data_IF_199671625305
#
_entry.id   IF_199671625305
#
_cell.length_a   1.000
_cell.length_b   1.000
_cell.length_c   1.000
_cell.angle_alpha   90.00
_cell.angle_beta   90.00
_cell.angle_gamma   90.00
#
_symmetry.space_group_name_H-M   'P 1'
#
loop_
_entity.id
_entity.type
_entity.pdbx_description
1 polymer ?
#
# COMPACT_ATOMS: atom_id res chain seq x y z
N UNK A 1 3.72 16.42 42.20
CA UNK A 1 3.84 15.19 42.55
C UNK A 1 3.17 14.09 41.28
N UNK A 2 1.39 14.80 40.17
CA UNK A 2 1.39 14.24 39.12
C UNK A 2 2.25 14.43 37.97
N UNK A 3 2.18 15.35 37.58
CA UNK A 3 3.64 15.73 36.58
C UNK A 3 5.03 15.14 36.49
N UNK A 4 5.23 14.70 37.77
CA UNK A 4 6.36 13.94 38.08
C UNK A 4 5.90 12.36 37.64
N UNK A 5 4.89 11.58 38.23
CA UNK A 5 4.63 10.78 37.77
C UNK A 5 4.08 10.55 36.59
N UNK A 6 4.01 11.46 35.58
CA UNK A 6 3.81 11.43 34.39
C UNK A 6 5.12 11.51 33.55
N UNK A 7 5.98 11.97 33.90
CA UNK A 7 7.47 12.19 33.17
C UNK A 7 8.03 10.71 33.58
N UNK A 8 7.85 10.16 34.77
CA UNK A 8 8.34 8.91 34.96
C UNK A 8 7.76 7.77 33.93
N UNK A 9 6.31 7.45 33.90
CA UNK A 9 6.05 6.96 33.10
C UNK A 9 6.14 7.03 31.67
N UNK A 10 6.15 7.87 31.22
CA UNK A 10 6.88 8.36 29.73
C UNK A 10 8.19 7.97 30.11
N UNK A 11 9.31 8.24 30.46
CA UNK A 11 10.46 7.82 30.78
C UNK A 11 10.92 5.71 30.81
N UNK A 12 9.50 5.04 31.18
CA UNK A 12 10.01 4.00 31.60
C UNK A 12 8.95 2.84 30.12
N UNK A 13 8.79 3.76 28.86
CA UNK A 13 8.24 3.51 27.28
C UNK A 13 9.67 3.72 26.64
N UNK A 14 9.98 2.05 26.47
CA UNK A 14 11.03 1.91 26.00
C UNK A 14 11.24 2.06 24.76
N UNK A 15 11.71 2.12 23.89
CA UNK A 15 11.65 2.63 22.50
C UNK A 15 11.55 0.70 21.40
N UNK A 16 10.08 1.05 20.84
CA UNK A 16 10.01 -0.54 20.19
C UNK A 16 11.08 -0.26 19.03
N UNK A 17 12.48 -0.78 19.15
CA UNK A 17 13.25 -1.09 17.69
C UNK A 17 12.56 -2.26 17.17
N UNK A 18 12.46 -1.79 15.89
CA UNK A 18 12.06 -3.08 15.25
C UNK A 18 13.01 -4.10 14.91
N UNK A 19 12.53 -5.03 15.48
CA UNK A 19 13.33 -6.16 15.15
C UNK A 19 14.18 -6.85 14.14
N UNK A 20 15.80 -6.75 14.34
CA UNK A 20 16.68 -7.67 13.32
C UNK A 20 16.81 -8.85 13.35
N UNK A 21 16.38 -9.74 12.89
CA UNK A 21 17.02 -11.02 13.44
C UNK A 21 18.15 -11.55 12.58
N UNK A 22 19.27 -11.90 12.93
CA UNK A 22 20.90 -12.59 12.86
C UNK A 22 20.23 -13.33 12.22
N UNK A 23 20.19 -13.81 10.81
CA UNK A 23 20.15 -14.84 10.24
C UNK A 23 21.95 -15.54 9.84
N UNK A 24 22.02 -16.56 10.31
CA UNK A 24 23.75 -17.06 10.01
C UNK A 24 23.38 -17.93 8.92
N UNK A 25 24.59 -17.17 7.74
CA UNK A 25 24.88 -17.86 6.42
C UNK A 25 25.69 -18.93 6.95
N UNK A 26 26.02 -19.66 5.42
CA UNK A 26 26.48 -20.92 5.01
C UNK A 26 28.58 -19.81 5.24
N UNK A 27 29.11 -20.54 5.81
CA UNK A 27 30.44 -20.00 6.27
C UNK A 27 30.28 -18.92 7.29
N UNK A 28 29.58 -18.78 8.72
CA UNK A 28 29.73 -18.54 9.34
C UNK A 28 29.46 -16.82 9.36
N UNK A 29 28.68 -16.10 7.87
CA UNK A 29 29.00 -14.54 7.93
C UNK A 29 27.19 -14.88 8.67
N UNK A 30 27.42 -13.05 9.27
CA UNK A 30 25.23 -13.02 9.97
C UNK A 30 25.23 -12.06 9.08
N UNK A 31 23.58 -12.36 8.61
CA UNK A 31 23.06 -11.38 7.63
C UNK A 31 21.96 -10.54 8.90
N UNK A 32 21.92 -9.28 9.29
CA UNK A 32 20.66 -9.10 9.82
C UNK A 32 19.72 -8.58 8.61
N UNK A 33 18.53 -9.31 9.00
CA UNK A 33 17.10 -8.76 8.21
C UNK A 33 16.33 -8.21 9.08
N UNK A 34 15.99 -7.43 8.52
CA UNK A 34 14.73 -5.82 8.97
C UNK A 34 13.37 -6.99 9.36
N UNK A 35 12.77 -7.08 10.22
CA UNK A 35 11.42 -7.89 10.73
C UNK A 35 10.14 -7.01 10.51
N UNK A 36 9.88 -7.32 9.76
CA UNK A 36 8.45 -6.25 9.62
C UNK A 36 6.90 -7.40 9.80
N UNK A 37 6.00 -6.78 11.21
CA UNK A 37 5.34 -6.90 11.21
C UNK A 37 3.91 -7.45 10.16
N UNK A 38 3.24 -8.47 10.45
CA UNK A 38 1.96 -9.08 9.44
C UNK A 38 1.50 -6.85 9.21
N UNK A 39 1.03 -6.26 9.95
CA UNK A 39 0.12 -5.11 10.21
C UNK A 39 1.39 -4.47 9.40
N UNK A 40 2.37 -3.89 9.24
CA UNK A 40 3.49 -3.20 8.67
C UNK A 40 3.45 -3.81 7.24
N UNK A 41 3.72 -5.11 6.56
CA UNK A 41 3.70 -5.54 5.68
C UNK A 41 2.28 -5.41 4.96
N UNK A 42 1.16 -5.62 5.90
CA UNK A 42 -0.46 -5.15 5.06
C UNK A 42 -0.37 -3.03 4.66
N UNK A 43 0.40 -2.67 5.24
CA UNK A 43 0.60 -1.24 4.91
C UNK A 43 1.29 -0.64 3.99
N UNK A 44 2.19 -1.37 4.00
CA UNK A 44 3.66 -1.42 3.01
C UNK A 44 3.61 -0.48 1.80
N UNK A 45 4.05 0.76 1.92
CA UNK A 45 4.05 2.06 0.85
C UNK A 45 2.65 2.44 0.50
N UNK A 46 1.76 2.53 1.73
CA UNK A 46 0.61 3.52 1.75
C UNK A 46 0.46 4.12 3.07
N UNK A 47 -0.32 5.01 2.69
CA UNK A 47 -0.52 6.16 3.78
C UNK A 47 -2.01 5.73 4.35
N UNK A 48 -2.07 5.32 5.51
CA UNK A 48 -2.99 4.74 6.44
C UNK A 48 -4.25 5.57 6.65
N UNK A 49 -5.61 5.64 6.27
CA UNK A 49 -6.65 6.63 6.65
C UNK A 49 -6.90 6.46 7.85
N UNK A 50 -7.03 7.76 8.53
CA UNK A 50 -7.40 7.90 10.03
C UNK A 50 -8.51 8.67 10.05
N UNK A 51 -9.01 9.39 9.29
CA UNK A 51 -10.53 9.71 9.48
C UNK A 51 -11.25 9.57 8.53
N UNK A 52 -12.57 9.36 9.32
CA UNK A 52 -13.55 9.33 8.71
C UNK A 52 -13.86 10.16 6.78
N UNK A 53 -14.34 9.04 5.99
CA UNK A 53 -14.18 10.01 4.26
C UNK A 53 -13.09 10.35 3.74
N UNK A 54 -12.21 10.26 4.38
CA UNK A 54 -10.81 10.67 3.57
C UNK A 54 -10.17 9.69 2.57
N UNK A 55 -10.47 8.83 2.47
CA UNK A 55 -9.63 7.74 1.73
C UNK A 55 -9.64 8.57 0.39
N UNK A 56 -10.11 9.27 0.00
CA UNK A 56 -9.45 9.95 -1.51
C UNK A 56 -8.40 10.44 -1.45
N UNK A 57 -7.94 11.27 -0.04
CA UNK A 57 -7.16 11.89 0.57
C UNK A 57 -5.94 11.20 0.48
N UNK A 58 -6.34 9.69 1.47
CA UNK A 58 -5.15 9.01 1.70
C UNK A 58 -4.58 8.34 0.49
N UNK A 59 -5.57 7.83 -0.47
CA UNK A 59 -5.12 7.19 -1.74
C UNK A 59 -4.15 8.26 -2.67
N UNK A 60 -4.22 9.49 -2.77
CA UNK A 60 -3.44 10.72 -3.41
C UNK A 60 -2.42 10.77 -2.50
N UNK A 61 -2.43 11.16 -1.07
CA UNK A 61 -1.10 11.13 -0.24
C UNK A 61 -0.36 9.55 -0.95
N UNK A 62 -0.41 8.80 -1.01
CA UNK A 62 0.20 7.60 -1.20
C UNK A 62 0.77 7.61 -2.37
N UNK A 63 0.42 7.87 -3.43
CA UNK A 63 0.77 8.28 -5.22
C UNK A 63 1.62 9.23 -4.72
N UNK A 64 1.46 10.51 -4.03
CA UNK A 64 2.19 11.63 -3.92
C UNK A 64 3.62 11.36 -3.26
N UNK A 65 3.44 10.51 -2.36
CA UNK A 65 4.76 9.90 -1.43
C UNK A 65 5.14 9.34 -2.21
N UNK A 66 4.65 8.26 -2.17
CA UNK A 66 5.76 6.70 -3.59
C UNK A 66 6.29 7.33 -5.16
N UNK A 67 5.00 7.95 -5.67
CA UNK A 67 5.15 8.35 -7.21
C UNK A 67 6.33 9.52 -7.41
N UNK A 68 6.36 10.43 -6.39
CA UNK A 68 6.42 11.64 -6.40
C UNK A 68 7.69 11.77 -5.89
N UNK A 69 7.80 11.66 -4.70
CA UNK A 69 8.86 11.69 -4.02
C UNK A 69 8.36 13.02 -2.87
N UNK A 70 7.35 13.18 -2.89
CA UNK A 70 6.65 13.96 -2.18
C UNK A 70 6.16 13.28 -0.51
N UNK A 71 7.14 14.25 0.78
CA UNK A 71 6.79 14.05 2.34
C UNK A 71 5.48 14.79 2.49
N UNK A 72 4.20 13.77 1.82
CA UNK A 72 3.03 14.46 2.15
C UNK A 72 2.23 13.44 3.08
N UNK A 73 1.36 13.84 4.15
CA UNK A 73 0.24 12.52 4.62
C UNK A 73 -1.25 12.71 4.96
N UNK A 74 -1.72 11.94 5.16
CA UNK A 74 -3.17 12.12 4.64
C UNK A 74 -3.58 13.23 5.37
N UNK A 75 -3.46 14.06 6.45
CA UNK A 75 -3.73 15.28 6.82
C UNK A 75 -3.60 16.56 6.28
N UNK A 76 -1.98 16.66 5.70
CA UNK A 76 -1.73 17.34 4.64
C UNK A 76 -2.35 17.76 3.55
N UNK A 77 -3.02 16.78 2.70
CA UNK A 77 -3.65 16.12 1.35
C UNK A 77 -5.21 16.53 2.02
N UNK A 78 -5.72 16.24 2.76
CA UNK A 78 -7.01 16.68 3.52
C UNK A 78 -6.72 18.30 3.58
N UNK A 79 -6.15 18.88 4.69
CA UNK A 79 -6.18 20.20 4.57
C UNK A 79 -6.21 21.47 2.70
N UNK A 80 -5.60 21.10 2.37
CA UNK A 80 -4.63 21.35 0.69
C UNK A 80 -6.17 20.98 -0.04
N UNK A 81 -6.98 20.02 0.07
CA UNK A 81 -8.38 20.01 -0.49
C UNK A 81 -9.45 20.74 -0.07
N UNK A 82 -9.60 21.07 1.45
CA UNK A 82 -10.32 21.31 2.18
C UNK A 82 -10.30 22.93 1.64
N UNK A 83 -9.55 23.64 1.23
CA UNK A 83 -8.65 25.20 0.66
C UNK A 83 -10.08 25.58 -0.69
N UNK A 84 -10.28 24.16 -1.41
CA UNK A 84 -11.01 24.53 -2.49
C UNK A 84 -12.50 23.67 -2.51
N UNK A 85 -12.47 22.90 -1.18
CA UNK A 85 -13.81 21.99 -1.70
C UNK A 85 -15.13 22.73 -0.77
N UNK A 86 -16.20 21.81 -0.67
CA UNK A 86 -17.21 22.23 0.37
C UNK A 86 -17.51 21.41 0.97
N UNK A 87 -16.87 22.46 2.73
CA UNK A 87 -17.05 21.55 3.86
C UNK A 87 -17.80 20.61 4.14
N UNK A 88 -19.39 20.97 3.94
CA UNK A 88 -20.70 20.52 4.34
C UNK A 88 -20.53 19.50 3.71
N UNK A 89 -20.57 19.39 1.95
CA UNK A 89 -20.52 17.99 1.76
C UNK A 89 -19.37 17.22 1.77
N UNK A 90 -18.26 17.73 1.76
CA UNK A 90 -17.10 16.84 2.35
C UNK A 90 -17.37 15.92 3.49
N UNK A 91 -17.87 16.67 4.47
CA UNK A 91 -18.29 15.96 5.86
C UNK A 91 -19.23 14.51 5.82
N UNK A 92 -20.04 14.43 4.76
CA UNK A 92 -21.14 13.94 4.83
C UNK A 92 -21.33 13.06 3.13
N UNK A 93 -20.42 13.51 2.33
CA UNK A 93 -20.02 12.45 1.40
C UNK A 93 -18.45 12.25 0.98
N UNK A 94 -17.77 12.92 1.67
CA UNK A 94 -16.47 12.91 1.48
C UNK A 94 -15.80 13.26 0.42
N UNK A 95 -14.31 13.66 -0.11
CA UNK A 95 -14.09 14.16 -1.00
C UNK A 95 -13.83 13.84 -2.43
N UNK A 96 -14.43 14.35 -3.33
CA UNK A 96 -14.79 13.96 -4.54
C UNK A 96 -13.56 13.86 -6.05
N UNK A 97 -13.43 13.46 -6.67
CA UNK A 97 -12.49 13.27 -7.84
C UNK A 97 -12.32 14.69 -7.95
N UNK A 98 -13.21 15.69 -8.47
CA UNK A 98 -12.91 17.22 -9.03
C UNK A 98 -11.97 17.39 -7.78
N UNK A 99 -12.50 17.39 -6.19
CA UNK A 99 -11.73 18.26 -5.17
C UNK A 99 -10.14 17.68 -5.46
N UNK A 100 -10.33 16.38 -5.67
CA UNK A 100 -8.14 16.07 -5.69
C UNK A 100 -7.90 16.59 -6.87
N UNK A 101 -8.43 16.60 -8.06
CA UNK A 101 -8.09 17.59 -9.04
C UNK A 101 -7.94 19.03 -8.99
N UNK A 102 -8.51 19.83 -8.07
CA UNK A 102 -8.40 21.28 -8.00
C UNK A 102 -7.17 21.53 -6.92
N UNK A 103 -7.24 20.03 -6.06
CA UNK A 103 -5.98 19.82 -5.16
C UNK A 103 -4.64 19.56 -5.83
N UNK A 104 -4.37 18.75 -6.80
CA UNK A 104 -3.19 18.50 -7.90
C UNK A 104 -3.38 20.13 -8.50
N UNK A 105 -4.08 20.76 -9.07
CA UNK A 105 -3.55 21.93 -9.94
C UNK A 105 -3.63 22.88 -8.75
N UNK A 106 -3.48 23.35 -7.56
CA UNK A 106 -2.83 24.39 -6.72
C UNK A 106 -1.51 24.11 -6.60
N UNK A 107 -1.04 23.17 -6.71
CA UNK A 107 0.66 22.33 -6.41
C UNK A 107 1.08 22.00 -7.57
N UNK A 108 0.34 22.53 -8.70
CA UNK A 108 1.07 22.47 -10.09
C UNK A 108 1.17 21.26 -10.99
N UNK A 109 0.44 20.27 -10.90
CA UNK A 109 0.17 19.21 -11.23
C UNK A 109 -0.93 18.70 -12.02
N UNK A 110 -1.51 18.19 -12.80
CA UNK A 110 -2.41 18.06 -13.73
C UNK A 110 -2.92 16.33 -13.46
N UNK A 111 -4.01 16.48 -13.11
CA UNK A 111 -5.23 15.45 -12.89
C UNK A 111 -5.98 15.11 -13.99
N UNK A 112 -6.19 13.44 -15.03
CA UNK A 112 -7.51 13.82 -15.48
C UNK A 112 -8.16 12.58 -14.81
N UNK A 113 -9.59 12.53 -15.43
CA UNK A 113 -10.34 11.37 -14.90
C UNK A 113 -10.64 10.73 -16.58
N UNK A 114 -10.14 8.94 -16.58
CA UNK A 114 -10.33 8.73 -17.96
C UNK A 114 -11.73 7.34 -17.38
N UNK A 115 -12.05 6.95 -18.70
CA UNK A 115 -13.53 6.21 -18.47
C UNK A 115 -12.46 5.26 -19.90
N UNK A 116 -12.46 3.92 -19.06
CA UNK A 116 -11.40 3.27 -19.85
C UNK A 116 -12.04 1.72 -19.84
N UNK A 117 -12.22 1.15 -20.99
CA UNK A 117 -12.65 -0.46 -20.81
C UNK A 117 -11.75 -1.13 -19.79
N UNK A 118 -12.35 -2.20 -19.61
CA UNK A 118 -11.65 -3.92 -18.65
C UNK A 118 -10.20 -3.95 -19.64
N UNK A 119 -10.13 -4.06 -20.87
CA UNK A 119 -9.00 -4.66 -21.41
C UNK A 119 -8.06 -3.57 -21.93
N UNK A 120 -8.31 -2.43 -21.53
CA UNK A 120 -7.17 -1.28 -21.33
C UNK A 120 -6.46 -1.11 -20.20
N UNK A 121 -7.30 -1.36 -19.01
CA UNK A 121 -6.67 -1.70 -17.87
C UNK A 121 -5.58 -2.14 -17.69
N UNK A 122 -5.23 -3.12 -18.63
CA UNK A 122 -3.98 -3.98 -18.36
C UNK A 122 -2.75 -3.03 -19.25
N UNK A 123 -3.10 -2.16 -19.81
CA UNK A 123 -2.13 -1.10 -20.42
C UNK A 123 -1.25 -0.01 -19.58
N UNK A 124 -2.34 0.17 -18.43
CA UNK A 124 -2.12 1.21 -17.48
C UNK A 124 -0.88 0.87 -16.41
N UNK A 125 -0.14 1.36 -17.05
CA UNK A 125 1.60 1.16 -16.67
C UNK A 125 2.16 2.14 -15.06
N UNK A 126 1.04 3.02 -14.60
CA UNK A 126 1.13 4.24 -13.77
C UNK A 126 0.02 3.45 -12.94
N UNK A 127 0.81 3.96 -11.31
CA UNK A 127 -0.79 4.04 -10.06
C UNK A 127 -1.96 5.16 -10.35
N UNK A 128 -2.99 4.26 -10.00
CA UNK A 128 -4.17 5.45 -10.58
C UNK A 128 -4.89 5.49 -9.26
N UNK A 129 -6.04 6.18 -8.95
CA UNK A 129 -7.07 6.31 -8.18
C UNK A 129 -8.43 5.76 -9.11
N UNK A 130 -8.50 4.87 -8.26
CA UNK A 130 -10.53 4.54 -8.92
C UNK A 130 -11.27 4.47 -7.67
N UNK A 131 -12.45 4.41 -8.04
CA UNK A 131 -13.27 4.38 -7.16
C UNK A 131 -14.05 2.72 -7.19
N UNK A 132 -13.95 2.03 -6.17
CA UNK A 132 -14.52 0.26 -5.67
C UNK A 132 -15.80 0.88 -4.94
N UNK A 133 -16.84 0.16 -5.63
CA UNK A 133 -17.90 -0.51 -4.81
C UNK A 133 -17.71 -1.67 -4.16
N UNK A 134 -17.90 -1.84 -3.32
CA UNK A 134 -18.02 -2.88 -2.12
C UNK A 134 -18.85 -3.30 -1.26
N UNK A 135 -19.92 -4.11 -2.00
CA UNK A 135 -21.66 -4.03 -1.42
C UNK A 135 -21.87 -2.96 -0.65
N UNK A 136 -21.89 -1.81 -1.84
CA UNK A 136 -22.56 -1.20 -1.54
C UNK A 136 -21.42 0.40 -0.97
N UNK A 137 -20.04 -0.31 -0.32
CA UNK A 137 -19.84 0.38 -0.01
C UNK A 137 -19.10 1.34 -1.11
N UNK A 138 -18.91 2.37 -1.08
CA UNK A 138 -18.50 3.25 -2.28
C UNK A 138 -16.60 3.45 -1.27
N UNK A 139 -15.58 3.56 -2.26
CA UNK A 139 -14.41 3.25 -1.31
C UNK A 139 -13.25 4.12 -2.85
N UNK A 140 -12.24 4.98 -2.67
CA UNK A 140 -11.54 5.63 -3.37
C UNK A 140 -9.87 4.51 -2.75
N UNK A 141 -9.41 4.05 -4.05
CA UNK A 141 -8.56 3.17 -3.53
C UNK A 141 -6.94 3.30 -4.67
N UNK A 142 -6.19 3.13 -4.10
CA UNK A 142 -4.97 3.18 -5.36
C UNK A 142 -4.97 1.80 -6.47
N UNK A 143 -5.68 2.24 -7.58
CA UNK A 143 -4.86 0.62 -8.76
C UNK A 143 -3.62 1.01 -8.73
N UNK A 144 -2.70 0.03 -8.23
CA UNK A 144 -0.97 -0.15 -8.32
C UNK A 144 -0.79 -0.65 -9.56
N UNK A 145 -1.54 -1.92 -9.60
CA UNK A 145 -0.63 -2.25 -11.31
C UNK A 145 -1.96 -3.27 -11.35
N UNK A 146 -2.27 -3.94 -12.98
CA UNK A 146 -3.03 -4.79 -13.34
C UNK A 146 -2.19 -6.27 -14.48
N UNK A 147 -2.47 -7.12 -14.14
CA UNK A 147 -1.99 -8.04 -15.41
C UNK A 147 -3.03 -8.70 -15.58
N UNK A 148 -2.73 -10.19 -16.43
CA UNK A 148 -3.88 -10.73 -17.36
C UNK A 148 -4.89 -11.21 -15.87
N UNK A 149 -4.37 -11.54 -14.90
CA UNK A 149 -5.46 -12.41 -14.03
C UNK A 149 -5.97 -11.62 -12.29
N UNK A 150 -4.88 -10.91 -12.30
CA UNK A 150 -5.25 -9.99 -11.13
C UNK A 150 -4.81 -8.36 -11.09
N UNK A 151 -5.98 -7.71 -10.10
CA UNK A 151 -5.60 -6.70 -9.81
C UNK A 151 -5.06 -6.24 -8.61
N UNK A 152 -3.73 -5.32 -8.52
CA UNK A 152 -3.14 -5.10 -7.19
C UNK A 152 -3.77 -3.66 -6.65
N UNK A 153 -4.34 -3.69 -5.43
CA UNK A 153 -5.05 -2.48 -5.27
C UNK A 153 -4.36 -2.23 -3.31
N UNK A 154 -3.96 -1.02 -3.66
CA UNK A 154 -3.37 -0.12 -2.39
C UNK A 154 -4.94 0.33 -1.61
N UNK A 155 -5.76 -0.45 -0.56
CA UNK A 155 -6.49 0.22 -0.11
C UNK A 155 -6.25 1.00 1.38
N UNK A 156 -6.55 2.40 1.12
CA UNK A 156 -6.06 2.58 2.68
C UNK A 156 -6.63 2.70 3.63
N UNK A 157 -7.92 1.87 4.10
CA UNK A 157 -8.15 1.49 4.99
C UNK A 157 -7.98 -0.19 5.36
N UNK A 158 -7.61 -0.97 4.04
CA UNK A 158 -7.60 -2.71 4.12
C UNK A 158 -5.88 -2.66 3.86
N UNK A 159 -5.29 -1.76 3.12
CA UNK A 159 -3.89 -2.18 3.10
C UNK A 159 -4.10 -2.97 1.33
N UNK A 160 -2.80 -3.49 1.29
CA UNK A 160 -2.67 -3.70 0.08
C UNK A 160 -2.82 -5.11 0.07
N UNK A 161 -3.82 -5.22 -1.27
CA UNK A 161 -4.95 -6.74 -1.52
C UNK A 161 -4.78 -6.71 -3.13
N UNK A 162 -4.99 -8.08 -3.09
CA UNK A 162 -5.29 -8.60 -4.77
C UNK A 162 -6.72 -9.03 -5.06
N UNK A 163 -7.20 -9.00 -5.96
CA UNK A 163 -8.57 -9.37 -6.49
C UNK A 163 -8.41 -10.18 -8.21
N UNK A 164 -9.08 -10.67 -8.39
CA UNK A 164 -9.37 -11.38 -9.55
C UNK A 164 -9.53 -10.52 -10.42
N UNK A 165 -8.91 -10.29 -11.51
CA UNK A 165 -9.83 -9.34 -12.64
C UNK A 165 -10.95 -9.25 -12.82
N UNK A 166 -11.79 -10.08 -13.01
CA UNK A 166 -12.83 -10.17 -13.14
C UNK A 166 -13.69 -9.59 -11.85
N UNK A 167 -13.47 -10.14 -10.27
CA UNK A 167 -14.03 -9.59 -9.36
C UNK A 167 -13.62 -8.06 -9.33
N UNK A 168 -12.88 -7.65 -9.92
CA UNK A 168 -12.62 -5.97 -9.66
C UNK A 168 -13.44 -5.27 -10.42
N UNK A 169 -13.24 -5.86 -11.62
CA UNK A 169 -14.29 -5.31 -12.79
C UNK A 169 -15.73 -5.14 -12.26
N UNK A 170 -16.38 -6.04 -11.99
CA UNK A 170 -17.47 -6.35 -11.15
C UNK A 170 -18.21 -4.74 -10.46
N UNK A 171 -17.24 -4.67 -9.31
CA UNK A 171 -17.03 -3.47 -8.41
C UNK A 171 -16.27 -2.20 -9.03
N UNK A 172 -15.93 -2.00 -10.34
CA UNK A 172 -15.24 -0.83 -10.23
C UNK A 172 -16.58 0.00 -11.69
N UNK A 173 -16.00 1.46 -11.52
CA UNK A 173 -17.22 2.20 -12.40
C UNK A 173 -16.41 2.24 -13.85
N UNK A 174 -15.47 1.49 -13.97
CA UNK A 174 -14.72 2.14 -15.67
C UNK A 174 -14.21 3.76 -15.54
N UNK A 175 -14.01 4.04 -14.52
CA UNK A 175 -13.04 5.40 -14.22
C UNK A 175 -11.81 5.39 -13.70
N UNK A 176 -10.90 5.63 -14.27
CA UNK A 176 -9.33 5.75 -13.49
C UNK A 176 -9.11 7.35 -13.48
N UNK A 177 -8.65 7.62 -12.43
CA UNK A 177 -8.05 9.22 -12.26
C UNK A 177 -6.76 9.19 -12.19
N UNK A 178 -6.27 9.70 -12.83
CA UNK A 178 -4.60 9.59 -13.53
C UNK A 178 -3.93 11.00 -12.83
N UNK A 179 -2.60 11.43 -12.22
CA UNK A 179 -2.01 12.09 -11.28
C UNK A 179 -0.89 12.23 -12.32
N UNK A 180 -0.52 12.97 -12.60
CA UNK A 180 0.59 13.84 -13.97
C UNK A 180 1.46 14.81 -13.32
N UNK A 181 2.61 14.94 -13.05
CA UNK A 181 3.27 15.54 -12.44
C UNK A 181 4.79 15.80 -13.24
N UNK A 182 5.47 16.79 -12.90
CA UNK A 182 7.41 16.33 -13.03
C UNK A 182 7.43 16.05 -12.08
N UNK A 183 8.86 14.89 -11.85
CA UNK A 183 9.77 14.11 -11.13
C UNK A 183 8.64 12.80 -10.67
N UNK A 184 7.92 12.39 -11.64
CA UNK A 184 7.77 10.95 -11.56
C UNK A 184 8.45 9.74 -11.69
N UNK A 185 8.69 9.18 -10.66
CA UNK A 185 9.61 7.87 -10.58
C UNK A 185 8.94 6.88 -11.24
N UNK A 186 9.63 6.00 -12.33
CA UNK A 186 9.57 5.00 -12.98
C UNK A 186 9.63 3.99 -12.41
N UNK A 187 10.27 4.03 -11.22
CA UNK A 187 11.15 3.06 -10.55
C UNK A 187 10.14 2.61 -9.23
N UNK A 188 8.95 3.46 -8.38
CA UNK A 188 8.22 3.76 -7.57
C UNK A 188 7.81 2.43 -6.98
N UNK A 189 8.27 1.95 -5.53
CA UNK A 189 7.36 0.82 -4.90
C UNK A 189 5.82 0.32 -5.14
N UNK A 190 5.08 1.33 -5.88
CA UNK A 190 3.38 1.20 -6.43
C UNK A 190 3.68 0.07 -7.72
N UNK A 191 4.66 0.14 -8.57
CA UNK A 191 4.46 -0.48 -9.77
C UNK A 191 4.95 -2.16 -9.34
N UNK A 192 5.63 -2.12 -8.34
CA UNK A 192 6.23 -3.64 -7.91
C UNK A 192 5.26 -4.07 -6.44
N UNK A 193 3.94 -4.30 -6.14
CA UNK A 193 3.50 -4.96 -5.39
C UNK A 193 3.98 -5.82 -4.88
N UNK A 194 3.64 -6.02 -3.53
CA UNK A 194 4.46 -7.32 -3.29
C UNK A 194 2.63 -8.25 -3.40
N UNK A 195 2.85 -9.59 -3.42
CA UNK A 195 1.70 -10.65 -2.96
C UNK A 195 1.38 -10.67 -1.73
N UNK A 196 -0.13 -10.33 -1.47
CA UNK A 196 -0.28 -10.28 -0.19
C UNK A 196 -0.47 -11.72 0.52
N UNK A 197 -0.15 -11.51 1.81
CA UNK A 197 0.05 -12.88 2.66
C UNK A 197 -1.50 -13.33 2.53
N UNK A 198 -1.48 -14.80 2.05
CA UNK A 198 -2.31 -15.74 1.70
C UNK A 198 -2.03 -16.79 2.02
N UNK A 199 -2.80 -17.35 3.76
CA UNK A 199 -2.39 -18.63 3.67
C UNK A 199 -2.80 -19.86 3.04
N UNK A 200 -3.53 -19.84 1.90
CA UNK A 200 -4.17 -20.96 1.17
C UNK A 200 -3.32 -21.44 0.05
N UNK A 201 -2.26 -21.05 -0.30
CA UNK A 201 -0.72 -21.14 -1.53
C UNK A 201 0.33 -21.52 -0.54
N UNK A 202 0.29 -20.75 0.59
CA UNK A 202 1.61 -21.04 1.45
C UNK A 202 1.98 -22.08 2.25
N UNK A 203 0.70 -22.54 2.63
CA UNK A 203 0.36 -24.00 3.77
C UNK A 203 1.11 -25.67 2.55
N UNK A 204 0.76 -25.31 1.34
CA UNK A 204 1.04 -26.27 0.90
C UNK A 204 2.34 -26.44 0.04
N UNK A 205 2.95 -25.23 0.27
CA UNK A 205 4.30 -25.37 -0.61
C UNK A 205 5.44 -25.96 0.41
N UNK A 206 4.73 -25.98 1.54
CA UNK A 206 6.27 -26.82 2.22
C UNK A 206 6.37 -28.36 1.92
N UNK A 207 7.44 -28.07 0.52
CA UNK A 207 8.52 -29.84 0.21
C UNK A 207 9.78 -29.38 1.59
N UNK A 208 9.16 -30.70 2.14
CA UNK A 208 10.81 -31.25 2.99
C UNK A 208 11.92 -30.72 2.43
N UNK A 209 12.97 -30.16 2.47
CA UNK A 209 13.89 -30.16 1.63
C UNK A 209 14.63 -31.48 1.23
N UNK A 210 15.20 -31.59 -0.01
CA UNK A 210 15.15 -32.56 -0.51
C UNK A 210 16.81 -33.27 0.15
N UNK A 211 16.87 -34.71 0.27
CA UNK A 211 18.00 -34.92 1.12
C UNK A 211 19.33 -34.41 -0.23
N UNK A 212 19.30 -34.42 -1.18
CA UNK A 212 20.39 -33.39 -2.01
C UNK A 212 20.57 -32.57 -1.85
N UNK A 213 19.57 -31.61 -1.50
CA UNK A 213 20.06 -30.34 -1.19
C UNK A 213 20.35 -30.05 0.46
N UNK A 214 19.97 -31.16 1.05
CA UNK A 214 20.70 -31.21 2.18
C UNK A 214 22.17 -31.44 2.60
N UNK A 215 22.66 -32.05 1.66
CA UNK A 215 23.80 -32.54 1.58
C UNK A 215 25.08 -31.33 0.98
N UNK A 216 24.15 -29.79 -0.01
CA UNK A 216 24.95 -29.35 -0.20
C UNK A 216 24.95 -28.22 1.30
N UNK A 217 24.30 -28.19 2.02
CA UNK A 217 24.06 -27.59 3.43
C UNK A 217 25.33 -28.40 4.66
N UNK A 218 26.07 -29.25 3.63
CA UNK A 218 27.11 -30.30 5.06
C UNK A 218 26.57 -31.61 5.69
N UNK A 219 25.16 -31.73 5.32
CA UNK A 219 24.30 -33.05 6.13
C UNK A 219 25.04 -34.10 5.32
N UNK A 220 25.50 -35.11 6.01
CA UNK A 220 25.85 -36.50 5.81
C UNK A 220 24.94 -37.51 5.34
N UNK A 221 24.94 -38.77 4.94
CA UNK A 221 23.93 -39.92 4.60
C UNK A 221 23.73 -40.21 6.20
N UNK A 222 25.00 -40.35 6.92
CA UNK A 222 24.78 -41.07 8.29
C UNK A 222 23.58 -40.30 9.58
N UNK A 223 23.17 -38.81 9.10
CA UNK A 223 22.70 -38.15 9.69
C UNK A 223 20.81 -38.24 9.54
N UNK A 224 20.47 -38.98 9.02
CA UNK A 224 19.23 -39.19 8.16
C UNK A 224 18.97 -40.69 8.26
N UNK A 225 19.29 -41.56 9.28
CA UNK A 225 18.90 -43.02 9.73
C UNK A 225 19.13 -42.72 11.11
#
# INVERSE_FOLDING_TARGET
MRLVALFLLLALTGQAMAGQVAIVMPGGGLMYKKVESIRERKFANLVEQKTDFSCGAAALATILRQAYWMDVDEEHVIKGMLVNANQDLVRTQGFSMLDMKRYLESINMRAKGYRITPDVLVTVKVPVVVLLDIRGYKHFVVLQRTDKDWAYIGDPVLGNKRYARDDFVKGWNGIVFAVIGEGYDKTNALLTPRAPLTAKNQLNEFSPVRDSELMDFGFIQSDFF
#
